data_IF_997945536405
#
_entry.id   IF_997945536405
#
_cell.length_a   1.000
_cell.length_b   1.000
_cell.length_c   1.000
_cell.angle_alpha   90.00
_cell.angle_beta   90.00
_cell.angle_gamma   90.00
#
_symmetry.space_group_name_H-M   'P 1'
#
loop_
_entity.id
_entity.type
_entity.pdbx_description
1 polymer ?
#
# COMPACT_ATOMS: atom_id res chain seq x y z
N UNK A 1 15.08 70.86 -10.55
CA UNK A 1 14.52 69.60 -9.70
C UNK A 1 14.53 68.53 -10.33
N UNK A 2 15.43 67.25 -10.47
CA UNK A 2 14.98 66.64 -9.79
C UNK A 2 14.81 65.24 -10.38
N UNK A 3 15.10 64.49 -11.22
CA UNK A 3 15.02 63.44 -11.64
C UNK A 3 15.18 62.35 -10.78
N UNK A 4 13.83 61.69 -10.27
CA UNK A 4 13.95 60.07 -9.89
C UNK A 4 13.80 59.27 -10.65
N UNK A 5 14.78 58.29 -11.86
CA UNK A 5 14.68 57.53 -11.98
C UNK A 5 14.65 56.17 -11.01
N UNK A 6 14.23 55.33 -11.06
CA UNK A 6 14.38 53.85 -10.06
C UNK A 6 14.40 52.46 -11.03
N UNK A 7 15.62 52.39 -11.51
CA UNK A 7 15.75 51.16 -11.75
C UNK A 7 16.22 49.99 -10.69
N UNK A 8 14.58 49.04 -11.39
CA UNK A 8 15.71 47.69 -10.67
C UNK A 8 14.50 46.49 -10.80
N UNK A 9 14.13 45.75 -11.93
CA UNK A 9 12.99 44.54 -11.82
C UNK A 9 13.87 43.63 -11.09
N UNK A 10 13.44 42.85 -10.07
CA UNK A 10 13.89 41.76 -9.83
C UNK A 10 12.19 40.83 -9.47
N UNK A 11 11.84 39.56 -9.76
CA UNK A 11 11.04 39.10 -9.44
C UNK A 11 11.24 38.17 -7.72
N UNK A 12 10.30 38.39 -6.97
CA UNK A 12 10.34 37.82 -5.97
C UNK A 12 10.32 36.37 -5.54
N UNK A 13 10.87 35.85 -6.34
CA UNK A 13 10.71 34.04 -6.26
C UNK A 13 12.28 33.04 -5.54
N UNK A 14 13.22 34.05 -4.69
CA UNK A 14 14.71 33.98 -4.70
C UNK A 14 14.72 34.08 -2.68
N UNK A 15 13.74 34.01 -2.02
CA UNK A 15 13.85 34.60 -0.59
C UNK A 15 13.51 33.38 0.73
N UNK A 16 13.37 31.98 -0.05
CA UNK A 16 13.58 30.69 1.45
C UNK A 16 14.62 29.77 0.69
N UNK A 17 15.64 30.13 0.06
CA UNK A 17 17.23 29.93 0.21
C UNK A 17 18.17 30.07 1.61
N UNK A 18 18.07 30.87 2.60
CA UNK A 18 18.77 31.31 3.11
C UNK A 18 18.44 30.84 4.61
N UNK A 19 18.11 29.83 5.61
CA UNK A 19 17.94 29.75 6.35
C UNK A 19 17.93 28.27 6.87
N UNK A 20 19.29 27.98 7.15
CA UNK A 20 19.88 26.94 7.43
C UNK A 20 22.19 26.43 7.22
N UNK A 21 22.16 28.01 7.31
CA UNK A 21 23.70 27.97 7.44
C UNK A 21 24.25 28.98 8.40
N UNK A 22 24.41 28.47 9.45
CA UNK A 22 25.41 29.29 10.60
C UNK A 22 25.20 28.86 11.75
N UNK A 23 26.04 27.67 12.24
CA UNK A 23 26.86 27.33 13.93
C UNK A 23 25.89 26.21 14.15
N UNK A 24 26.22 24.55 13.95
CA UNK A 24 26.78 23.55 14.76
C UNK A 24 28.39 23.27 14.01
N UNK A 25 29.26 23.52 14.77
CA UNK A 25 30.80 22.68 14.41
C UNK A 25 30.58 21.93 15.45
N UNK A 26 30.92 20.72 15.36
CA UNK A 26 31.54 19.57 16.31
C UNK A 26 30.07 18.73 17.15
N UNK A 27 29.56 17.63 16.90
CA UNK A 27 29.72 16.33 17.28
C UNK A 27 29.09 15.08 16.50
N UNK A 28 29.99 14.28 16.08
CA UNK A 28 29.49 12.28 16.01
C UNK A 28 28.76 12.53 15.22
N UNK A 29 29.33 12.14 13.90
CA UNK A 29 28.51 9.97 14.03
C UNK A 29 27.69 9.72 13.47
N UNK A 30 26.20 10.65 12.80
CA UNK A 30 25.40 10.36 12.00
C UNK A 30 25.57 9.59 10.98
N UNK A 31 25.62 8.35 10.97
CA UNK A 31 25.87 7.06 10.08
C UNK A 31 24.46 7.69 9.31
N UNK A 32 24.57 7.79 7.82
CA UNK A 32 24.02 8.07 6.88
C UNK A 32 23.04 6.93 6.65
N UNK A 33 21.37 6.85 7.35
CA UNK A 33 20.95 5.43 7.23
C UNK A 33 20.64 5.04 5.65
N UNK A 34 21.01 3.35 5.47
CA UNK A 34 20.98 3.32 4.39
C UNK A 34 19.76 2.68 3.90
N UNK A 35 18.88 3.12 3.07
CA UNK A 35 17.91 2.81 2.13
C UNK A 35 17.26 2.11 1.48
N UNK A 36 18.70 1.29 1.22
CA UNK A 36 18.95 0.03 0.11
C UNK A 36 18.30 -1.07 0.38
N UNK A 37 18.21 -1.47 1.71
CA UNK A 37 17.62 -3.13 2.26
C UNK A 37 16.92 -2.41 3.79
N UNK A 38 15.81 -3.23 3.95
CA UNK A 38 14.92 -3.26 5.14
C UNK A 38 15.31 -4.50 5.87
N UNK A 39 15.81 -4.31 6.67
CA UNK A 39 16.13 -4.99 7.97
C UNK A 39 15.28 -6.01 8.83
N UNK A 40 14.03 -4.72 8.92
CA UNK A 40 12.95 -5.05 9.69
C UNK A 40 12.07 -6.25 9.24
N UNK A 41 11.04 -7.11 10.15
CA UNK A 41 10.03 -7.55 9.25
C UNK A 41 8.99 -6.48 9.99
N UNK A 42 7.96 -6.96 8.61
CA UNK A 42 6.43 -6.05 8.69
C UNK A 42 5.46 -7.24 9.35
N UNK A 43 4.54 -6.54 10.34
CA UNK A 43 3.06 -7.93 10.07
C UNK A 43 1.77 -7.39 10.04
N UNK A 44 1.49 -8.27 8.64
CA UNK A 44 -0.02 -7.96 8.33
C UNK A 44 -0.85 -9.24 9.12
N UNK A 45 -1.55 -8.03 9.95
CA UNK A 45 -2.96 -8.93 10.67
C UNK A 45 -4.21 -8.44 10.43
N UNK A 46 -4.94 -10.15 9.99
CA UNK A 46 -5.98 -10.11 9.27
C UNK A 46 -6.85 -10.77 10.33
N UNK A 47 -8.02 -9.51 10.61
CA UNK A 47 -9.41 -9.90 11.35
C UNK A 47 -10.48 -10.12 11.10
N UNK A 48 -10.83 -11.67 11.01
CA UNK A 48 -12.29 -12.26 10.75
C UNK A 48 -13.18 -12.04 11.79
N UNK A 49 -12.67 -12.12 12.84
CA UNK A 49 -14.02 -11.93 13.91
C UNK A 49 -12.83 -11.16 15.52
N UNK A 50 -13.24 -9.96 15.49
CA UNK A 50 -12.61 -8.95 16.63
C UNK A 50 -12.74 -9.97 18.11
N UNK A 51 -13.44 -10.99 17.93
CA UNK A 51 -12.72 -11.48 19.59
C UNK A 51 -12.37 -13.07 19.14
N UNK A 52 -11.33 -13.07 18.26
CA UNK A 52 -10.54 -13.89 18.19
C UNK A 52 -9.28 -13.39 17.80
N UNK A 53 -8.19 -14.22 17.77
CA UNK A 53 -6.52 -14.13 17.17
C UNK A 53 -6.61 -14.03 16.01
N UNK A 54 -6.11 -12.54 15.42
CA UNK A 54 -5.84 -12.36 14.06
C UNK A 54 -4.72 -13.34 13.47
N UNK A 55 -5.36 -13.64 11.91
CA UNK A 55 -4.71 -14.26 11.35
C UNK A 55 -3.02 -13.24 10.58
N UNK A 56 -2.03 -14.09 11.74
CA UNK A 56 -0.98 -13.05 10.77
C UNK A 56 0.10 -13.27 9.93
N UNK A 57 0.59 -12.65 9.10
CA UNK A 57 1.14 -12.72 8.37
C UNK A 57 2.77 -12.17 7.88
N UNK A 58 3.80 -12.58 7.80
CA UNK A 58 5.31 -11.72 8.05
C UNK A 58 5.74 -11.06 6.96
N UNK A 59 6.13 -10.06 6.50
CA UNK A 59 7.02 -9.80 5.68
C UNK A 59 8.49 -9.68 6.25
N UNK A 60 8.98 -10.67 5.11
CA UNK A 60 11.06 -10.67 5.55
C UNK A 60 11.54 -9.41 4.95
N UNK A 61 12.86 -9.26 6.05
CA UNK A 61 13.98 -8.32 4.98
C UNK A 61 13.86 -8.41 3.62
N UNK A 62 13.91 -7.53 2.72
CA UNK A 62 13.98 -7.73 1.62
C UNK A 62 14.85 -5.87 0.91
N UNK A 63 15.24 -6.04 -0.02
CA UNK A 63 15.61 -4.87 -0.57
C UNK A 63 14.61 -4.04 -0.51
N UNK A 64 14.44 -2.95 -0.33
CA UNK A 64 13.57 -1.83 -0.17
C UNK A 64 12.79 -1.49 -1.11
N UNK A 65 12.88 -1.40 -2.17
CA UNK A 65 11.67 -1.49 -3.34
C UNK A 65 10.86 -2.32 -3.34
N UNK A 66 11.74 -4.03 -2.93
CA UNK A 66 10.72 -5.35 -3.16
C UNK A 66 10.32 -5.67 -2.25
N UNK A 67 10.03 -4.71 -0.49
CA UNK A 67 9.97 -5.40 0.56
C UNK A 67 8.49 -4.32 0.21
N UNK A 68 8.35 -3.13 -0.02
CA UNK A 68 7.55 -2.02 -0.38
C UNK A 68 6.49 -2.63 -1.38
N UNK A 69 6.59 -3.47 -2.08
CA UNK A 69 6.15 -4.23 -3.75
C UNK A 69 5.58 -5.18 -2.61
N UNK A 70 5.97 -6.09 -1.67
CA UNK A 70 5.72 -6.99 -1.52
C UNK A 70 4.55 -7.32 -0.29
N UNK A 71 5.09 -5.79 1.12
CA UNK A 71 3.88 -5.70 1.81
C UNK A 71 2.79 -4.95 0.96
N UNK A 72 3.09 -4.32 0.03
CA UNK A 72 1.41 -4.17 -0.59
C UNK A 72 0.83 -4.64 -0.96
N UNK A 73 1.36 -5.73 -2.30
CA UNK A 73 1.06 -6.40 -2.64
C UNK A 73 0.17 -7.76 -1.67
N UNK A 74 0.43 -7.84 -0.62
CA UNK A 74 0.13 -8.61 0.48
C UNK A 74 -0.60 -8.53 1.23
N UNK A 75 -1.09 -6.92 1.67
CA UNK A 75 -2.14 -6.26 2.19
C UNK A 75 -3.40 -6.55 0.93
N UNK A 76 -3.46 -6.05 -0.41
CA UNK A 76 -4.23 -6.13 -1.00
C UNK A 76 -4.84 -7.12 -1.76
N UNK A 77 -3.99 -8.53 -1.62
CA UNK A 77 -4.36 -9.99 -1.48
C UNK A 77 -4.91 -10.24 -0.67
N UNK A 78 -4.64 -10.00 0.74
CA UNK A 78 -6.01 -10.48 1.90
C UNK A 78 -6.83 -9.93 2.09
N UNK A 79 -6.83 -8.41 1.81
CA UNK A 79 -8.06 -7.03 2.30
C UNK A 79 -9.24 -7.68 1.06
N UNK A 80 -8.81 -8.07 -0.23
CA UNK A 80 -9.46 -8.47 -1.66
C UNK A 80 -9.98 -9.43 -1.21
N UNK A 81 -9.53 -10.48 -0.45
CA UNK A 81 -9.96 -11.90 -0.77
C UNK A 81 -11.18 -11.74 1.04
N UNK A 82 -10.87 -11.19 1.84
CA UNK A 82 -12.16 -10.54 2.42
C UNK A 82 -13.05 -10.03 1.77
N UNK A 83 -12.93 -9.51 1.34
CA UNK A 83 -14.48 -8.95 0.45
C UNK A 83 -14.21 -7.32 0.25
N UNK A 84 -12.63 -6.79 0.42
CA UNK A 84 -12.35 -5.79 0.10
C UNK A 84 -12.28 -4.94 -0.77
N UNK A 85 -12.73 -3.82 -1.03
CA UNK A 85 -12.79 -2.73 -2.61
C UNK A 85 -11.83 -1.54 -2.75
N UNK A 86 -11.20 -1.41 -2.06
CA UNK A 86 -10.18 -0.38 -1.12
C UNK A 86 -8.79 -0.69 -3.08
N UNK A 87 -8.38 0.05 -3.54
CA UNK A 87 -7.43 0.05 -4.53
C UNK A 87 -6.40 -0.14 -4.34
N UNK A 88 -5.13 -1.36 -5.02
CA UNK A 88 -3.82 -1.22 -5.19
C UNK A 88 -3.06 -0.16 -4.50
N UNK A 89 -3.23 0.86 -5.56
CA UNK A 89 -2.41 2.25 -5.85
C UNK A 89 -2.62 2.89 -4.31
N UNK A 90 -3.81 2.81 -3.58
CA UNK A 90 -4.10 4.00 -2.54
C UNK A 90 -3.50 2.84 -1.29
N UNK A 91 -3.65 1.44 -1.12
CA UNK A 91 -2.89 0.53 -0.26
C UNK A 91 -1.01 0.71 -0.18
N UNK A 92 -0.90 1.28 -1.87
CA UNK A 92 0.65 1.19 -2.23
C UNK A 92 1.13 2.62 -1.29
N UNK A 93 0.03 3.35 -1.60
CA UNK A 93 0.91 5.12 -1.73
C UNK A 93 1.07 4.73 0.02
N UNK A 94 0.02 4.20 0.64
CA UNK A 94 0.14 4.10 2.44
C UNK A 94 1.24 3.66 3.04
N UNK A 95 1.45 2.32 2.13
CA UNK A 95 2.98 1.39 2.55
C UNK A 95 4.20 2.29 2.33
N UNK A 96 4.15 2.85 1.48
CA UNK A 96 5.47 3.74 0.84
C UNK A 96 5.95 4.91 2.39
N UNK A 97 4.71 5.30 2.97
CA UNK A 97 4.90 5.82 3.98
C UNK A 97 5.40 5.22 5.29
N UNK A 98 5.93 3.90 5.34
CA UNK A 98 6.93 3.22 6.16
C UNK A 98 8.35 3.37 6.12
N UNK A 99 8.50 3.84 5.08
CA UNK A 99 10.04 4.72 4.72
C UNK A 99 10.56 5.75 5.66
N UNK A 100 9.28 6.28 6.12
CA UNK A 100 10.15 7.84 6.86
C UNK A 100 9.94 6.85 7.95
N UNK A 101 9.54 5.93 8.82
CA UNK A 101 9.87 5.20 9.98
C UNK A 101 10.68 4.39 9.64
N UNK A 102 12.15 4.37 8.92
CA UNK A 102 12.63 2.89 8.68
C UNK A 102 11.77 1.83 8.89
N UNK A 103 10.72 1.11 8.26
CA UNK A 103 9.65 0.21 8.80
C UNK A 103 9.86 -0.16 10.08
N UNK A 104 10.53 1.10 11.60
CA UNK A 104 10.33 -0.03 12.70
C UNK A 104 8.77 -0.13 13.31
N UNK A 105 9.05 -1.59 13.09
CA UNK A 105 7.85 -2.32 13.61
C UNK A 105 6.70 -2.19 12.67
N UNK A 106 6.45 -1.75 11.44
CA UNK A 106 5.59 -2.00 10.64
C UNK A 106 4.44 -2.78 10.58
N UNK A 107 2.94 -2.46 11.40
CA UNK A 107 2.35 -3.28 11.20
C UNK A 107 0.85 -2.97 10.79
N UNK A 108 0.29 -3.48 9.87
CA UNK A 108 -0.71 -3.43 8.88
C UNK A 108 -1.92 -4.63 9.70
N UNK A 109 -3.31 -3.79 10.01
CA UNK A 109 -4.58 -4.39 10.61
C UNK A 109 -5.29 -4.20 9.51
N UNK A 110 -5.85 -5.58 9.11
CA UNK A 110 -7.06 -5.37 8.09
C UNK A 110 -8.30 -6.16 8.72
N UNK A 111 -9.15 -5.30 8.50
CA UNK A 111 -10.57 -5.07 9.30
C UNK A 111 -11.88 -5.11 8.22
N UNK A 112 -13.15 -5.31 8.84
CA UNK A 112 -14.32 -4.89 8.33
C UNK A 112 -14.16 -5.11 6.89
N UNK A 113 -13.87 -6.78 6.86
CA UNK A 113 -13.88 -7.49 5.31
C UNK A 113 -12.85 -7.08 4.31
N UNK A 114 -11.93 -6.01 4.86
CA UNK A 114 -11.26 -5.94 3.99
C UNK A 114 -11.60 -4.14 3.33
N UNK A 115 -12.40 -3.54 4.18
CA UNK A 115 -12.65 -2.28 3.90
C UNK A 115 -12.30 -1.16 4.75
N UNK A 116 -11.54 -1.75 5.60
CA UNK A 116 -10.80 -0.86 7.08
C UNK A 116 -9.31 -1.32 7.08
N UNK A 117 -8.15 -0.60 6.63
CA UNK A 117 -6.87 -1.07 6.85
C UNK A 117 -6.01 0.39 7.57
N UNK A 118 -5.67 -0.13 9.20
CA UNK A 118 -4.69 0.78 9.49
C UNK A 118 -3.21 0.11 9.70
N UNK A 119 -2.75 1.09 9.01
CA UNK A 119 -1.02 1.04 8.90
C UNK A 119 -0.74 1.47 10.57
N UNK A 120 0.52 1.14 10.98
CA UNK A 120 0.77 1.63 12.29
C UNK A 120 2.69 1.57 12.14
N UNK A 121 3.08 2.51 12.70
CA UNK A 121 4.78 2.49 13.04
C UNK A 121 5.49 2.46 14.51
N UNK A 122 6.31 2.62 14.43
CA UNK A 122 7.40 3.16 15.50
C UNK A 122 8.24 3.99 15.64
N UNK A 123 8.19 4.82 14.38
CA UNK A 123 9.11 5.59 13.74
C UNK A 123 8.98 7.10 14.42
N UNK A 124 9.58 8.49 13.57
CA UNK A 124 9.34 10.01 14.41
C UNK A 124 8.21 9.99 14.53
N UNK A 125 7.12 9.45 13.42
CA UNK A 125 5.84 9.89 13.36
C UNK A 125 5.79 10.88 12.31
N UNK A 126 4.53 11.40 12.37
CA UNK A 126 3.84 12.75 11.41
C UNK A 126 3.73 13.93 12.49
N UNK A 127 4.83 15.28 11.88
CA UNK A 127 4.98 16.41 12.56
C UNK A 127 3.95 16.95 12.10
N UNK A 128 3.67 17.24 10.74
CA UNK A 128 2.46 18.33 10.29
C UNK A 128 1.49 17.33 9.83
N UNK A 129 0.75 17.04 10.22
CA UNK A 129 -0.31 15.84 9.66
C UNK A 129 -1.57 16.40 8.86
N UNK A 130 -1.73 17.97 8.82
CA UNK A 130 -2.81 18.48 8.17
C UNK A 130 -1.96 19.10 6.64
N UNK A 131 -0.76 19.02 6.78
CA UNK A 131 -0.25 19.52 5.52
C UNK A 131 0.31 18.08 4.93
N UNK A 132 0.54 16.94 5.45
CA UNK A 132 1.14 15.92 4.94
C UNK A 132 0.07 15.44 4.07
N UNK A 133 -1.36 15.74 3.70
CA UNK A 133 -2.07 15.75 3.13
C UNK A 133 -2.74 16.53 1.48
N UNK A 134 -1.86 17.56 1.94
CA UNK A 134 -2.14 18.81 0.77
C UNK A 134 -0.97 18.61 -0.22
N UNK A 135 -1.86 18.48 -1.40
CA UNK A 135 -0.45 18.24 -2.29
C UNK A 135 0.78 19.13 -2.15
N UNK A 136 1.80 18.05 -2.99
CA UNK A 136 3.02 18.64 -3.13
C UNK A 136 3.79 19.13 -1.83
N UNK A 137 3.40 18.83 -0.67
CA UNK A 137 3.86 18.65 0.62
C UNK A 137 4.96 17.31 0.91
N UNK A 138 6.40 17.85 0.90
CA UNK A 138 6.90 16.36 1.14
C UNK A 138 8.05 16.54 2.52
N UNK A 139 7.93 15.31 3.01
CA UNK A 139 9.13 14.98 4.00
C UNK A 139 10.01 14.07 3.42
N UNK A 140 10.05 13.49 2.29
CA UNK A 140 11.19 12.73 1.58
C UNK A 140 12.47 13.28 1.50
N UNK A 141 13.60 12.61 1.67
CA UNK A 141 14.64 13.24 1.31
C UNK A 141 15.34 12.28 0.34
N UNK A 142 16.45 12.75 -0.49
CA UNK A 142 16.97 12.47 -1.43
C UNK A 142 17.02 10.89 -1.89
N UNK A 143 17.78 10.22 -0.47
CA UNK A 143 17.71 8.90 -0.76
C UNK A 143 16.10 7.89 -0.64
N UNK A 144 15.62 8.37 0.19
CA UNK A 144 14.10 7.85 0.37
C UNK A 144 13.67 7.69 -1.33
N UNK A 145 13.91 9.10 -2.07
CA UNK A 145 12.87 8.94 -3.66
C UNK A 145 13.72 8.17 -4.64
N UNK A 146 14.37 7.13 -4.57
CA UNK A 146 14.74 6.25 -4.88
C UNK A 146 13.88 5.20 -5.35
N UNK A 147 13.18 4.85 -3.77
CA UNK A 147 12.44 3.62 -3.69
C UNK A 147 11.14 3.70 -3.78
N UNK A 148 10.44 5.20 -3.53
CA UNK A 148 9.30 6.02 -3.62
C UNK A 148 9.11 6.65 -4.45
N UNK A 149 7.80 6.78 -5.48
CA UNK A 149 7.14 7.21 -6.58
C UNK A 149 6.39 8.27 -6.07
N UNK A 150 6.58 9.56 -7.00
CA UNK A 150 5.18 10.58 -6.76
C UNK A 150 5.53 11.13 -5.29
N UNK A 151 6.38 11.74 -5.28
CA UNK A 151 6.88 12.46 -3.90
C UNK A 151 6.36 13.55 -3.67
N UNK A 152 5.22 13.21 -2.77
CA UNK A 152 4.30 14.48 -2.01
C UNK A 152 2.76 14.42 -2.68
N UNK A 153 2.63 13.39 -3.27
CA UNK A 153 1.25 13.31 -3.59
C UNK A 153 0.56 12.03 -2.89
N UNK A 154 1.30 10.94 -2.39
CA UNK A 154 0.53 9.64 -2.15
C UNK A 154 -0.56 9.46 -1.04
N UNK A 155 -0.25 11.26 -0.20
CA UNK A 155 -1.53 10.73 0.63
C UNK A 155 -2.73 12.09 0.14
N UNK A 156 -2.07 12.98 -0.53
CA UNK A 156 -3.33 13.75 -1.30
C UNK A 156 -4.23 12.58 -2.31
N UNK A 157 -3.87 11.71 -3.37
CA UNK A 157 -3.99 10.77 -4.16
C UNK A 157 -4.87 9.76 -3.00
N UNK A 158 -4.48 9.33 -1.81
CA UNK A 158 -5.33 8.60 -0.99
C UNK A 158 -6.68 9.04 -0.66
N UNK A 159 -6.34 10.19 -0.08
CA UNK A 159 -7.49 11.61 0.54
C UNK A 159 -8.48 11.32 -0.63
N UNK A 160 -8.08 12.10 -1.79
CA UNK A 160 -8.93 12.77 -2.86
C UNK A 160 -9.87 11.27 -3.21
N UNK A 161 -9.36 9.92 -3.55
CA UNK A 161 -10.19 9.05 -3.31
C UNK A 161 -10.48 8.35 -2.49
N UNK A 162 -10.33 8.48 -1.67
CA UNK A 162 -11.63 8.06 -0.43
C UNK A 162 -12.39 8.83 -0.36
N UNK A 163 -12.16 10.65 -0.57
CA UNK A 163 -13.38 11.58 -0.40
C UNK A 163 -14.59 11.57 -1.42
N UNK A 164 -14.17 11.09 -2.37
CA UNK A 164 -15.06 10.65 -3.57
C UNK A 164 -15.87 8.92 -3.31
N UNK A 165 -15.02 8.13 -3.01
CA UNK A 165 -15.73 7.11 -2.58
C UNK A 165 -16.13 7.12 -1.65
N UNK A 166 -16.81 7.98 -0.51
CA UNK A 166 -17.67 8.49 0.57
C UNK A 166 -16.44 7.58 1.77
N UNK A 167 -15.42 7.22 1.35
CA UNK A 167 -14.41 6.80 2.80
C UNK A 167 -13.87 7.86 3.84
N UNK A 168 -13.04 7.43 4.62
CA UNK A 168 -12.13 7.84 5.72
C UNK A 168 -11.21 7.82 5.77
N UNK A 169 -9.88 8.82 6.07
CA UNK A 169 -8.61 8.50 6.03
C UNK A 169 -8.62 9.70 7.60
N UNK A 170 -7.63 8.60 8.18
CA UNK A 170 -7.34 9.58 10.07
C UNK A 170 -5.90 9.30 9.60
N UNK A 171 -5.10 10.28 10.24
CA UNK A 171 -3.95 10.13 10.79
C UNK A 171 -3.46 10.87 12.37
N UNK A 172 -3.01 9.76 12.89
CA UNK A 172 -3.48 9.70 14.36
C UNK A 172 -1.48 9.30 15.01
N UNK A 173 -1.20 9.95 16.32
CA UNK A 173 0.16 9.40 16.86
C UNK A 173 -0.29 8.62 17.53
N UNK A 174 0.60 7.33 17.14
CA UNK A 174 0.77 5.89 17.67
C UNK A 174 1.11 6.10 19.68
N UNK A 175 0.68 4.93 19.98
CA UNK A 175 1.19 4.87 21.72
C UNK A 175 3.00 4.56 21.55
N UNK A 176 3.28 6.13 22.01
CA UNK A 176 4.89 5.72 22.77
C UNK A 176 5.04 6.92 21.14
N UNK A 177 5.92 5.60 20.16
CA UNK A 177 6.11 7.01 18.56
C UNK A 177 5.98 5.89 17.93
N UNK A 178 5.33 6.80 16.77
CA UNK A 178 5.54 6.66 15.44
C UNK A 178 4.18 7.45 15.08
N UNK A 179 3.80 6.89 13.61
CA UNK A 179 2.33 7.13 13.45
C UNK A 179 1.00 5.71 13.13
N UNK A 180 -0.09 6.32 13.02
CA UNK A 180 -1.47 5.24 12.51
C UNK A 180 -2.21 6.18 11.55
N UNK A 181 -2.08 5.64 10.64
CA UNK A 181 -2.80 5.88 9.55
C UNK A 181 -3.79 5.07 9.16
N UNK A 182 -5.06 5.27 9.34
CA UNK A 182 -6.67 4.33 8.95
C UNK A 182 -7.18 4.95 7.80
N UNK A 183 -7.31 4.02 6.77
CA UNK A 183 -8.27 4.24 5.46
C UNK A 183 -8.93 3.10 5.64
N UNK A 184 -10.86 3.75 4.97
CA UNK A 184 -11.96 2.85 5.36
C UNK A 184 -12.80 3.37 4.29
N UNK A 185 -13.72 2.22 3.38
CA UNK A 185 -14.39 2.63 2.64
C UNK A 185 -15.98 2.41 3.39
N UNK A 186 -16.05 2.59 4.96
CA UNK A 186 -17.15 2.16 5.70
C UNK A 186 -18.16 3.65 5.49
N UNK A 187 -19.08 3.56 5.03
CA UNK A 187 -19.93 4.78 5.53
C UNK A 187 -20.19 5.13 7.02
N UNK A 188 -19.57 6.18 7.32
CA UNK A 188 -18.82 6.71 8.59
C UNK A 188 -20.20 6.64 9.81
N UNK A 189 -19.70 5.41 10.62
CA UNK A 189 -19.04 5.26 12.09
C UNK A 189 -18.11 6.69 12.19
N UNK A 190 -18.12 7.21 12.34
CA UNK A 190 -16.56 8.57 12.97
C UNK A 190 -16.18 7.73 14.07
N UNK A 191 -15.06 6.71 14.11
CA UNK A 191 -14.12 6.25 15.56
C UNK A 191 -14.60 6.50 16.56
N UNK A 192 -15.19 5.91 16.76
CA UNK A 192 -15.08 5.61 18.57
C UNK A 192 -14.37 6.08 19.36
N UNK A 193 -14.06 7.31 19.49
CA UNK A 193 -12.61 8.08 20.15
C UNK A 193 -12.40 7.44 21.32
N UNK A 194 -11.42 6.46 21.72
CA UNK A 194 -10.86 5.86 23.11
C UNK A 194 -10.79 7.26 23.84
N UNK A 195 -12.00 8.04 24.27
CA UNK A 195 -11.34 9.40 24.98
C UNK A 195 -12.66 9.43 25.49
N UNK A 196 -13.83 8.95 25.87
CA UNK A 196 -15.18 9.14 26.79
C UNK A 196 -14.55 9.24 27.93
N UNK A 197 -14.08 10.75 28.25
CA UNK A 197 -13.85 11.09 29.83
C UNK A 197 -15.46 10.60 30.66
N UNK A 198 -14.86 9.38 31.38
CA UNK A 198 -15.90 8.59 32.14
C UNK A 198 -16.30 9.96 33.05
N UNK A 199 -17.17 11.27 33.27
CA UNK A 199 -17.41 11.65 33.87
C UNK A 199 -18.06 10.83 35.27
N UNK A 200 -17.08 11.02 36.21
CA UNK A 200 -17.63 10.22 37.56
C UNK A 200 -19.10 10.15 37.60
N UNK A 201 -19.61 8.80 37.95
CA UNK A 201 -21.37 8.99 38.37
C UNK A 201 -20.47 8.21 39.65
N UNK A 202 -20.41 9.88 40.75
CA UNK A 202 -20.79 8.71 42.00
C UNK A 202 -21.74 8.49 42.45
N UNK A 203 -21.76 7.24 43.25
CA UNK A 203 -23.20 6.66 43.73
C UNK A 203 -23.11 7.28 44.85
N UNK A 204 -24.37 8.33 44.94
CA UNK A 204 -24.87 8.98 46.30
C UNK A 204 -25.30 7.68 47.15
N UNK A 205 -24.21 8.04 48.14
CA UNK A 205 -24.49 6.92 49.47
C UNK A 205 -25.05 7.82 50.35
N UNK A 206 -26.53 7.19 51.71
CA UNK A 206 -26.72 7.88 52.73
C UNK A 206 -25.52 7.98 53.38
N UNK A 207 -25.21 8.91 54.55
CA UNK A 207 -24.57 9.11 55.77
C UNK A 207 -24.88 7.76 56.70
N UNK A 208 -23.88 6.96 57.14
CA UNK A 208 -23.88 6.00 58.42
C UNK A 208 -22.86 6.44 59.43
N UNK A 209 -23.55 6.84 60.06
CA UNK A 209 -23.22 7.19 61.54
C UNK A 209 -22.17 6.32 62.02
N UNK A 210 -20.99 7.03 62.37
CA UNK A 210 -19.48 6.77 62.48
C UNK A 210 -19.56 6.56 63.76
N UNK A 211 -19.64 4.79 64.53
CA UNK A 211 -19.45 4.17 65.33
C UNK A 211 -17.99 3.74 65.21
N UNK A 212 -16.82 3.58 66.49
CA UNK A 212 -15.22 3.11 65.99
C UNK A 212 -15.14 2.04 65.70
N UNK A 213 -14.25 1.65 64.38
CA UNK A 213 -13.91 0.93 64.03
C UNK A 213 -12.66 0.48 64.90
N UNK A 214 -12.89 -1.30 64.78
CA UNK A 214 -11.50 -2.07 65.44
C UNK A 214 -10.49 -2.28 63.97
N UNK A 215 -9.35 -2.35 64.52
CA UNK A 215 -8.15 -2.07 63.57
C UNK A 215 -8.04 -4.04 62.89
N UNK A 216 -7.70 -3.98 61.62
CA UNK A 216 -7.04 -5.76 61.48
C UNK A 216 -5.96 -5.71 61.22
N UNK A 217 -6.13 -6.99 62.39
CA UNK A 217 -4.10 -7.37 62.04
C UNK A 217 -3.80 -8.34 60.76
N UNK A 218 -2.93 -8.03 60.56
CA UNK A 218 -1.98 -8.70 58.74
C UNK A 218 -2.25 -9.85 59.37
N UNK A 219 -2.51 -10.53 58.58
CA UNK A 219 -2.12 -12.22 58.30
C UNK A 219 -0.59 -12.65 57.80
N UNK A 220 0.28 -13.27 58.47
CA UNK A 220 1.49 -13.38 58.16
C UNK A 220 1.51 -14.78 57.03
N UNK A 221 2.79 -15.41 56.70
CA UNK A 221 2.88 -16.17 55.65
C UNK A 221 3.95 -17.32 56.05
N UNK A 222 2.79 -18.35 56.24
CA UNK A 222 3.39 -19.78 56.04
C UNK A 222 3.93 -20.61 55.02
N UNK A 223 5.28 -20.61 54.42
CA UNK A 223 5.48 -21.57 53.82
C UNK A 223 5.33 -23.51 53.58
N UNK A 224 4.59 -23.63 53.10
CA UNK A 224 4.55 -25.43 53.63
C UNK A 224 5.89 -26.25 52.94
N UNK A 225 6.46 -26.81 54.26
CA UNK A 225 7.19 -27.89 53.73
C UNK A 225 6.95 -29.37 53.36
N UNK A 226 7.76 -29.81 52.50
CA UNK A 226 7.86 -31.28 52.03
C UNK A 226 7.85 -32.41 52.33
N UNK A 227 7.17 -33.35 51.86
CA UNK A 227 7.56 -34.78 52.17
C UNK A 227 8.57 -35.76 51.16
N UNK A 228 9.21 -36.27 51.71
CA UNK A 228 10.33 -37.32 50.64
C UNK A 228 9.93 -38.61 49.84
N UNK A 229 9.95 -39.18 49.19
CA UNK A 229 10.18 -40.46 48.76
C UNK A 229 9.31 -41.74 48.12
N UNK A 230 9.35 -42.05 47.19
CA UNK A 230 9.85 -43.59 46.71
C UNK A 230 9.22 -43.57 45.28
N UNK A 231 10.00 -43.39 44.16
CA UNK A 231 10.54 -44.41 43.71
C UNK A 231 10.18 -45.23 42.58
N UNK A 232 10.85 -44.71 41.28
CA UNK A 232 10.86 -46.36 40.21
C UNK A 232 11.09 -45.89 38.89
N UNK A 233 11.96 -46.51 38.40
CA UNK A 233 12.61 -46.72 36.85
C UNK A 233 12.30 -46.09 36.24
N UNK A 234 13.57 -45.30 35.53
CA UNK A 234 13.40 -45.04 33.86
C UNK A 234 14.00 -46.19 33.24
N UNK A 235 13.48 -46.79 31.78
CA UNK A 235 13.41 -47.40 30.94
C UNK A 235 14.87 -46.35 29.93
N UNK A 236 15.67 -46.82 29.27
CA UNK A 236 17.02 -46.80 28.55
C UNK A 236 16.90 -46.25 26.75
N UNK A 237 17.45 -45.05 26.24
CA UNK A 237 17.93 -45.13 25.32
C UNK A 237 18.46 -46.05 24.44
N UNK A 238 18.51 -46.44 23.34
CA UNK A 238 19.38 -47.38 22.88
C UNK A 238 20.70 -46.01 22.01
N UNK A 239 22.03 -46.53 22.66
CA UNK A 239 22.93 -45.49 21.83
C UNK A 239 23.25 -46.85 20.65
N UNK A 240 23.46 -45.78 19.23
CA UNK A 240 24.07 -47.00 18.19
C UNK A 240 25.66 -46.29 18.00
N UNK A 241 26.91 -47.13 18.02
CA UNK A 241 28.21 -47.01 17.94
C UNK A 241 28.48 -46.52 16.81
N UNK A 242 29.74 -45.35 16.84
CA UNK A 242 30.66 -45.23 15.97
C UNK A 242 32.05 -46.21 15.32
N UNK A 243 32.41 -46.53 14.38
CA UNK A 243 33.44 -47.16 13.97
C UNK A 243 34.82 -46.46 13.46
N UNK A 244 35.53 -46.24 14.10
CA UNK A 244 36.88 -46.18 13.59
C UNK A 244 37.67 -46.34 12.22
N UNK A 245 38.54 -45.85 11.95
CA UNK A 245 39.12 -45.08 10.16
C UNK A 245 39.79 -46.22 9.67
N UNK A 246 40.27 -46.46 8.49
CA UNK A 246 41.30 -47.19 7.56
C UNK A 246 41.30 -45.98 6.31
N UNK A 247 42.35 -45.90 6.00
CA UNK A 247 42.95 -45.04 4.57
C UNK A 247 42.96 -45.83 3.99
N UNK A 248 43.17 -45.07 2.08
CA UNK A 248 43.71 -45.45 1.26
C UNK A 248 43.14 -44.63 0.15
N UNK A 249 43.75 -43.52 -0.65
CA UNK A 249 43.53 -43.50 -1.87
C UNK A 249 44.86 -44.17 -3.20
N UNK A 250 44.49 -43.90 -4.22
CA UNK A 250 43.57 -43.58 -5.75
C UNK A 250 43.91 -44.29 -6.52
N UNK A 251 43.91 -44.19 -8.44
CA UNK A 251 43.11 -43.04 -9.09
C UNK A 251 42.26 -43.14 -9.98
N UNK A 252 41.96 -42.15 -10.92
CA UNK A 252 41.22 -42.26 -12.34
C UNK A 252 39.53 -43.04 -12.84
N UNK A 253 39.08 -42.41 -12.86
CA UNK A 253 37.69 -42.68 -13.95
C UNK A 253 37.22 -41.33 -14.09
N UNK A 254 36.76 -40.76 -15.32
CA UNK A 254 35.69 -40.20 -15.95
C UNK A 254 34.22 -40.03 -15.67
N UNK A 255 33.61 -39.04 -15.14
CA UNK A 255 32.19 -39.01 -15.24
C UNK A 255 31.25 -38.05 -16.49
N UNK A 256 30.43 -38.38 -17.18
CA UNK A 256 29.89 -37.64 -18.05
C UNK A 256 29.18 -36.37 -18.07
N UNK A 257 28.68 -35.43 -18.48
CA UNK A 257 28.02 -34.68 -18.75
C UNK A 257 26.32 -34.96 -19.04
N UNK A 258 25.40 -34.07 -18.53
CA UNK A 258 24.19 -34.35 -18.67
C UNK A 258 23.63 -33.52 -20.04
N UNK A 259 22.82 -34.96 -20.53
CA UNK A 259 21.99 -34.47 -22.05
C UNK A 259 21.22 -33.67 -21.75
N UNK A 260 20.97 -32.34 -22.47
CA UNK A 260 19.98 -31.78 -22.81
C UNK A 260 18.52 -32.56 -23.53
N UNK A 261 17.45 -32.44 -23.58
CA UNK A 261 16.36 -32.79 -23.72
C UNK A 261 15.52 -31.85 -24.45
N UNK A 262 15.53 -30.84 -25.64
CA UNK A 262 14.19 -30.11 -25.91
C UNK A 262 12.57 -30.61 -26.55
N UNK A 263 12.04 -29.94 -25.84
CA UNK A 263 10.06 -30.33 -25.46
C UNK A 263 9.76 -30.22 -27.07
N UNK A 264 9.03 -31.76 -26.90
CA UNK A 264 7.77 -31.74 -28.52
C UNK A 264 7.06 -31.23 -28.54
N UNK A 265 6.88 -30.50 -29.47
CA UNK A 265 5.38 -29.75 -30.34
C UNK A 265 4.48 -31.31 -30.11
N UNK A 266 3.36 -31.32 -29.90
CA UNK A 266 2.21 -31.59 -29.93
C UNK A 266 1.50 -31.39 -31.38
N UNK A 267 0.94 -31.87 -32.48
CA UNK A 267 0.57 -31.87 -33.47
C UNK A 267 -0.97 -32.57 -33.34
N UNK A 268 -2.21 -31.21 -33.59
CA UNK A 268 -3.24 -31.45 -33.69
C UNK A 268 -3.34 -32.52 -35.00
N UNK A 269 -4.56 -33.02 -35.27
CA UNK A 269 -5.12 -33.31 -36.70
C UNK A 269 -6.44 -33.41 -37.05
N UNK A 270 -6.52 -33.21 -38.05
CA UNK A 270 -7.59 -33.59 -38.86
C UNK A 270 -8.94 -32.61 -39.41
N UNK A 271 -8.87 -31.84 -40.49
CA UNK A 271 -9.91 -30.76 -41.48
C UNK A 271 -10.99 -32.19 -42.13
N UNK A 272 -11.79 -31.29 -41.80
CA UNK A 272 -12.85 -31.65 -43.43
C UNK A 272 -14.19 -31.95 -42.96
N UNK A 273 -15.23 -30.78 -43.45
CA UNK A 273 -16.43 -31.23 -43.89
C UNK A 273 -17.46 -29.91 -44.46
N UNK A 274 -18.09 -29.56 -45.10
CA UNK A 274 -18.62 -28.54 -45.58
C UNK A 274 -20.37 -28.91 -44.64
N UNK A 275 -20.99 -27.06 -45.26
CA UNK A 275 -22.11 -27.56 -44.27
C UNK A 275 -23.36 -27.43 -45.37
N UNK A 276 -24.21 -28.37 -45.57
CA UNK A 276 -25.36 -28.47 -46.12
C UNK A 276 -26.55 -27.67 -45.28
N UNK A 277 -27.51 -26.69 -45.41
CA UNK A 277 -28.81 -26.44 -44.69
C UNK A 277 -29.76 -27.84 -44.88
N UNK A 278 -31.18 -27.62 -44.21
CA UNK A 278 -31.94 -27.38 -44.42
C UNK A 278 -33.10 -27.05 -42.79
N UNK A 279 -34.10 -26.06 -43.56
CA UNK A 279 -34.81 -25.40 -42.29
C UNK A 279 -35.99 -26.15 -41.58
N UNK A 280 -36.38 -25.63 -40.38
CA UNK A 280 -38.08 -25.18 -39.86
C UNK A 280 -37.98 -25.24 -38.11
N UNK A 281 -38.95 -24.76 -37.87
CA UNK A 281 -39.74 -25.09 -37.22
C UNK A 281 -39.16 -24.33 -35.63
N UNK A 282 -39.95 -23.27 -34.99
CA UNK A 282 -40.12 -22.71 -33.98
C UNK A 282 -40.86 -23.82 -33.04
N UNK A 283 -40.52 -23.61 -31.66
CA UNK A 283 -41.52 -23.08 -30.67
C UNK A 283 -40.84 -22.36 -29.65
N UNK A 284 -42.06 -21.56 -29.17
CA UNK A 284 -42.33 -21.03 -27.64
C UNK A 284 -41.75 -22.15 -26.42
N UNK A 285 -40.94 -21.41 -25.84
CA UNK A 285 -41.49 -22.12 -24.39
C UNK A 285 -40.93 -20.81 -23.46
N UNK A 286 -41.58 -19.88 -22.59
CA UNK A 286 -41.62 -19.08 -21.43
C UNK A 286 -40.42 -19.56 -20.56
N UNK A 287 -39.15 -18.78 -19.82
CA UNK A 287 -38.23 -18.99 -19.01
C UNK A 287 -38.14 -17.45 -18.54
N UNK A 288 -38.39 -17.22 -17.31
CA UNK A 288 -37.60 -16.07 -16.68
C UNK A 288 -36.55 -16.32 -16.54
N UNK A 289 -35.43 -15.48 -17.20
CA UNK A 289 -34.24 -15.34 -16.58
C UNK A 289 -33.88 -14.10 -16.64
N UNK A 290 -34.02 -12.95 -15.69
CA UNK A 290 -32.91 -11.72 -15.85
C UNK A 290 -31.63 -11.83 -15.84
N UNK A 291 -31.46 -12.31 -16.92
CA UNK A 291 -29.62 -11.95 -16.90
C UNK A 291 -29.46 -10.41 -16.53
N UNK A 292 -28.82 -9.83 -15.28
CA UNK A 292 -28.55 -9.13 -14.96
C UNK A 292 -27.14 -9.01 -15.93
N UNK A 293 -27.09 -8.17 -17.11
CA UNK A 293 -26.29 -7.33 -18.04
C UNK A 293 -24.93 -7.10 -16.91
N UNK A 294 -24.40 -7.80 -16.27
CA UNK A 294 -22.77 -7.24 -16.00
C UNK A 294 -22.44 -6.19 -16.61
N UNK A 295 -23.13 -4.80 -16.84
CA UNK A 295 -22.32 -4.18 -17.63
C UNK A 295 -20.83 -4.00 -16.35
N UNK A 296 -19.78 -4.57 -17.06
CA UNK A 296 -17.96 -4.49 -16.39
C UNK A 296 -17.94 -2.86 -16.79
N UNK A 297 -17.98 -2.37 -15.86
CA UNK A 297 -17.68 -0.70 -15.68
C UNK A 297 -16.32 -0.92 -16.77
N UNK A 298 -16.07 -0.48 -17.51
CA UNK A 298 -14.90 -0.32 -17.66
C UNK A 298 -13.83 -0.09 -16.87
N UNK A 299 -12.86 -1.04 -16.18
CA UNK A 299 -11.82 -0.23 -15.63
C UNK A 299 -11.02 0.99 -16.02
N UNK A 300 -11.30 2.55 -16.22
CA UNK A 300 -10.89 3.78 -16.38
C UNK A 300 -9.91 3.89 -15.93
N UNK A 301 -8.17 3.59 -16.05
CA UNK A 301 -7.20 4.23 -15.74
C UNK A 301 -7.40 5.38 -14.77
N UNK A 302 -6.87 5.53 -13.30
CA UNK A 302 -7.14 6.82 -12.84
C UNK A 302 -6.43 8.16 -13.51
N UNK A 303 -6.79 8.96 -14.21
CA UNK A 303 -6.50 9.68 -14.93
C UNK A 303 -6.26 10.92 -14.90
N UNK A 304 -5.07 11.72 -14.41
CA UNK A 304 -5.01 13.20 -13.86
C UNK A 304 -6.22 14.19 -14.74
N UNK A 305 -6.51 15.29 -13.56
CA UNK A 305 -7.52 16.25 -14.78
C UNK A 305 -6.77 16.79 -16.00
N UNK A 306 -5.30 16.98 -16.22
CA UNK A 306 -5.12 16.88 -17.59
C UNK A 306 -5.47 16.28 -18.94
N UNK A 307 -5.56 14.87 -17.96
CA UNK A 307 -5.27 13.43 -19.37
C UNK A 307 -6.99 13.49 -19.94
N UNK A 308 -7.65 13.93 -18.12
CA UNK A 308 -9.08 13.87 -18.73
C UNK A 308 -9.40 14.95 -19.45
N UNK A 309 -9.09 15.94 -19.34
CA UNK A 309 -9.39 17.44 -20.56
C UNK A 309 -8.81 17.07 -21.65
N UNK A 310 -7.62 16.54 -21.73
CA UNK A 310 -7.33 15.57 -23.37
C UNK A 310 -7.72 15.13 -23.96
N UNK A 311 -8.72 13.74 -23.69
CA UNK A 311 -9.54 12.52 -24.09
C UNK A 311 -10.05 13.22 -24.81
N UNK A 312 -11.43 13.72 -24.57
CA UNK A 312 -12.35 14.47 -25.56
C UNK A 312 -12.04 15.16 -26.91
N UNK A 313 -10.72 15.88 -26.64
CA UNK A 313 -10.44 16.55 -27.65
C UNK A 313 -10.22 15.93 -29.15
N UNK A 314 -9.92 14.41 -28.78
CA UNK A 314 -9.36 13.89 -29.79
C UNK A 314 -10.94 13.03 -30.31
N UNK A 315 -11.90 12.96 -29.78
CA UNK A 315 -13.62 12.94 -30.19
C UNK A 315 -13.80 13.22 -31.44
N UNK A 316 -13.55 14.98 -31.12
CA UNK A 316 -13.79 15.79 -32.65
C UNK A 316 -13.46 16.25 -33.26
N UNK A 317 -11.45 16.11 -32.91
CA UNK A 317 -10.44 16.47 -33.66
C UNK A 317 -9.90 15.55 -34.43
N UNK A 318 -10.01 14.56 -34.09
CA UNK A 318 -9.20 13.32 -34.69
C UNK A 318 -7.82 12.69 -34.40
N UNK A 319 -6.61 12.95 -34.86
CA UNK A 319 -5.34 13.03 -35.17
C UNK A 319 -4.47 14.30 -34.71
N UNK A 320 -4.24 13.89 -33.46
CA UNK A 320 -3.43 15.00 -32.97
C UNK A 320 -1.94 15.61 -32.48
N UNK A 321 -1.41 16.15 -33.10
CA UNK A 321 0.15 16.13 -32.46
C UNK A 321 0.38 17.15 -31.57
N UNK A 322 1.71 17.24 -30.87
CA UNK A 322 1.44 18.01 -29.97
C UNK A 322 1.25 20.11 -30.07
N UNK A 323 1.55 19.94 -30.86
CA UNK A 323 1.88 21.55 -31.49
C UNK A 323 0.06 21.71 -31.23
N UNK A 324 -0.68 20.88 -31.92
CA UNK A 324 -2.05 20.90 -32.46
C UNK A 324 -2.54 21.13 -30.63
N UNK A 325 -2.52 20.28 -29.59
CA UNK A 325 -2.99 19.99 -28.78
C UNK A 325 -2.46 21.47 -27.48
N UNK A 326 -1.94 21.69 -28.20
CA UNK A 326 -0.97 22.79 -27.20
C UNK A 326 -1.47 24.45 -27.65
N UNK A 327 -2.16 24.41 -28.88
CA UNK A 327 -2.95 25.47 -29.13
C UNK A 327 -4.03 25.49 -29.24
N UNK A 328 -4.64 24.09 -28.69
CA UNK A 328 -6.62 24.39 -28.56
C UNK A 328 -6.35 23.96 -26.90
N UNK A 329 -5.95 23.60 -26.25
CA UNK A 329 -5.89 23.72 -24.92
C UNK A 329 -5.18 24.83 -23.88
N UNK A 330 -4.19 26.06 -24.82
CA UNK A 330 -3.26 26.49 -24.11
C UNK A 330 -2.51 26.28 -23.17
N UNK A 331 -2.13 24.54 -22.80
CA UNK A 331 -1.19 24.06 -22.03
C UNK A 331 0.49 24.08 -23.04
N UNK A 332 1.56 24.76 -22.41
CA UNK A 332 2.84 24.57 -22.86
C UNK A 332 3.58 23.37 -23.70
N UNK A 333 3.63 23.07 -24.98
CA UNK A 333 4.27 22.01 -25.56
C UNK A 333 4.87 21.01 -24.77
N UNK A 334 6.04 21.31 -23.71
CA UNK A 334 5.79 20.36 -22.61
C UNK A 334 5.53 19.61 -22.06
N UNK A 335 4.51 20.51 -21.50
CA UNK A 335 3.73 19.76 -20.69
C UNK A 335 2.62 18.46 -21.40
N UNK A 336 1.92 19.51 -22.34
CA UNK A 336 1.85 18.32 -23.52
C UNK A 336 1.82 17.15 -23.69
N UNK A 337 3.34 17.27 -24.34
CA UNK A 337 4.07 15.93 -24.73
C UNK A 337 4.33 15.09 -23.63
N UNK A 338 4.64 15.88 -22.07
CA UNK A 338 4.39 14.48 -21.08
C UNK A 338 3.10 14.23 -21.00
N UNK A 339 1.85 14.67 -21.05
CA UNK A 339 0.67 14.20 -20.86
C UNK A 339 0.23 13.41 -22.20
N UNK A 340 0.70 13.67 -23.32
CA UNK A 340 0.85 12.79 -23.79
C UNK A 340 1.36 11.03 -24.37
N UNK A 341 2.61 11.19 -23.47
CA UNK A 341 3.69 10.00 -23.42
C UNK A 341 2.79 9.46 -22.28
N UNK A 342 2.16 9.76 -21.56
CA UNK A 342 1.62 8.98 -20.11
C UNK A 342 0.23 8.10 -20.65
N UNK A 343 -0.74 8.94 -21.90
CA UNK A 343 -1.78 8.62 -22.62
C UNK A 343 -1.57 7.26 -23.28
N UNK A 344 -0.74 7.25 -23.99
CA UNK A 344 0.18 6.46 -24.78
C UNK A 344 0.49 5.58 -24.14
N UNK A 345 1.50 5.34 -22.52
CA UNK A 345 1.85 4.25 -21.93
C UNK A 345 0.56 3.71 -21.32
N UNK A 346 -0.69 4.44 -20.60
CA UNK A 346 -1.85 4.01 -20.55
C UNK A 346 -2.66 3.22 -21.87
N UNK A 347 -2.10 3.19 -23.12
CA UNK A 347 -2.63 2.49 -23.81
C UNK A 347 -3.95 3.28 -24.26
N UNK A 348 -4.57 4.44 -24.06
CA UNK A 348 -5.43 5.28 -24.57
C UNK A 348 -5.23 6.24 -25.99
N UNK A 349 -4.17 6.33 -25.87
CA UNK A 349 -3.70 6.96 -27.70
C UNK A 349 -2.57 6.07 -28.14
N UNK A 350 -2.65 6.15 -29.58
CA UNK A 350 -1.35 5.33 -30.13
C UNK A 350 -1.04 6.31 -31.18
N UNK A 351 0.49 6.50 -31.45
CA UNK A 351 0.88 7.37 -32.91
C UNK A 351 0.77 6.54 -33.80
N UNK A 352 -0.16 7.36 -34.89
CA UNK A 352 0.57 7.20 -36.54
C UNK A 352 1.47 7.37 -36.79
N UNK A 353 1.36 6.74 -38.42
CA UNK A 353 3.01 6.81 -39.08
C UNK A 353 3.49 8.38 -39.00
N UNK A 354 2.54 9.64 -38.92
CA UNK A 354 2.27 11.09 -38.95
C UNK A 354 2.71 11.35 -37.58
N UNK A 355 3.50 11.07 -36.46
CA UNK A 355 3.67 11.55 -35.35
C UNK A 355 2.64 11.99 -34.46
N UNK A 356 1.33 12.44 -34.99
CA UNK A 356 0.02 12.51 -34.32
C UNK A 356 -0.46 11.39 -33.67
N UNK A 357 -1.19 11.67 -32.63
CA UNK A 357 -1.80 10.77 -31.79
C UNK A 357 -3.39 10.68 -32.01
N UNK A 358 -4.02 9.23 -31.90
CA UNK A 358 -5.28 9.17 -32.43
C UNK A 358 -5.68 8.11 -31.16
N UNK A 359 -7.12 8.16 -30.45
CA UNK A 359 -7.81 7.45 -29.61
C UNK A 359 -7.71 5.80 -30.10
N UNK A 360 -7.15 5.22 -28.62
CA UNK A 360 -7.58 3.61 -29.44
C UNK A 360 -9.10 3.07 -28.97
N UNK A 361 -9.17 1.82 -29.50
CA UNK A 361 -10.59 1.39 -28.57
C UNK A 361 -11.14 1.53 -27.29
N UNK A 362 -9.83 1.30 -25.97
CA UNK A 362 -9.87 1.69 -25.22
C UNK A 362 -10.38 3.22 -24.75
N UNK A 363 -9.40 3.75 -25.28
CA UNK A 363 -9.33 5.33 -25.39
C UNK A 363 -10.75 6.24 -25.29
N UNK A 364 -11.38 5.52 -26.73
CA UNK A 364 -12.81 5.89 -27.48
C UNK A 364 -13.44 5.66 -25.81
N UNK A 365 -13.58 4.74 -25.37
CA UNK A 365 -14.66 3.78 -24.49
C UNK A 365 -14.61 4.95 -23.23
N UNK A 366 -13.15 4.85 -22.73
CA UNK A 366 -13.11 6.29 -21.68
C UNK A 366 -13.48 7.71 -21.85
N UNK A 367 -12.67 8.17 -23.51
CA UNK A 367 -12.81 9.65 -23.24
C UNK A 367 -14.56 9.82 -23.44
N UNK A 368 -15.61 8.64 -23.77
CA UNK A 368 -16.88 8.79 -24.11
C UNK A 368 -17.59 8.80 -22.15
N UNK A 369 -17.13 8.03 -21.69
CA UNK A 369 -17.68 8.42 -20.18
C UNK A 369 -16.95 9.33 -19.36
N UNK A 370 -16.26 9.95 -19.62
CA UNK A 370 -15.67 11.15 -19.11
C UNK A 370 -17.02 12.48 -19.54
#
# INVERSE_FOLDING_TARGET
MLNIESENGTPLDNQIEKADHQDESADDGVESFDYTHVHAVARIALYDDLRSAPRVTEIHPAPTAEFIESLASKIYEQAKSAGGTIPYTVIREVSENFIHARFAEATVSILDDGNTIRFADQGPGIPYKDQAQIPGFTSAIEPMKHYIRGVGSGLPIVKEYLDFSHGTITIEDNLGTGAVVTISLRAGEPSATPGGALAPLEPAYPPRDLGPQPQPQAPMQQQPAYPVQYGYANPPYPQEQAPVPASARPPYGYEPEPQYIPPRYAQDPYAGGNPYYPPTAAPSYRAQGMAAQHSMAPLIPPLSQRERDFLPIFLNEGALGVTDLSRLTGVPQSSTYVTLSKLEESGLIEKTVGQKRILTDLGYHVANSL
#
